data_IF_619353932463
#
_entry.id   IF_619353932463
#
_cell.length_a   1.000
_cell.length_b   1.000
_cell.length_c   1.000
_cell.angle_alpha   90.00
_cell.angle_beta   90.00
_cell.angle_gamma   90.00
#
_symmetry.space_group_name_H-M   'P 1'
#
loop_
_entity.id
_entity.type
_entity.pdbx_description
1 polymer ?
#
# COMPACT_ATOMS: atom_id res chain seq x y z
N UNK A 1 9.88 44.68 47.26
CA UNK A 1 10.75 43.86 47.43
C UNK A 1 9.32 42.54 47.10
N UNK A 2 10.02 40.91 46.72
CA UNK A 2 10.76 40.53 45.53
C UNK A 2 9.99 39.77 44.98
N UNK A 3 10.39 39.64 43.72
CA UNK A 3 10.36 38.83 42.64
C UNK A 3 10.43 37.11 43.35
N UNK A 4 9.61 35.80 42.38
CA UNK A 4 10.07 34.85 42.08
C UNK A 4 8.74 33.74 41.74
N UNK A 5 8.86 33.25 41.00
CA UNK A 5 8.61 32.37 39.21
C UNK A 5 8.31 30.89 39.84
N UNK A 6 7.54 31.40 38.62
CA UNK A 6 7.01 30.17 38.08
C UNK A 6 8.05 28.90 38.00
N UNK A 7 6.73 27.97 38.86
CA UNK A 7 7.20 26.19 38.34
C UNK A 7 6.12 25.83 37.04
N UNK A 8 6.59 26.04 36.21
CA UNK A 8 6.41 25.43 34.90
C UNK A 8 6.25 23.60 34.97
N UNK A 9 4.72 23.15 35.06
CA UNK A 9 5.08 21.62 35.07
C UNK A 9 5.37 21.59 33.47
N UNK A 10 7.01 21.18 33.72
CA UNK A 10 7.81 20.24 32.32
C UNK A 10 7.11 19.39 32.65
N UNK A 11 6.37 19.88 30.79
CA UNK A 11 5.89 18.34 30.72
C UNK A 11 6.99 17.61 30.25
N UNK A 12 7.10 16.33 30.83
CA UNK A 12 8.53 15.78 30.26
C UNK A 12 8.66 15.27 28.96
N UNK A 13 9.42 16.05 27.56
CA UNK A 13 9.31 15.53 26.34
C UNK A 13 9.52 13.78 26.37
N UNK A 14 8.85 12.95 25.50
CA UNK A 14 8.80 12.03 25.93
C UNK A 14 10.98 11.66 25.52
N UNK A 15 11.33 10.92 26.35
CA UNK A 15 12.61 10.42 26.26
C UNK A 15 12.56 9.91 24.69
N UNK A 16 13.65 10.32 23.87
CA UNK A 16 13.54 9.29 22.45
C UNK A 16 13.89 8.12 22.46
N UNK A 17 13.08 6.91 22.49
CA UNK A 17 13.63 5.46 22.97
C UNK A 17 14.74 5.13 22.11
N UNK A 18 16.02 5.00 22.32
CA UNK A 18 17.07 4.55 21.41
C UNK A 18 16.42 2.93 20.61
N UNK A 19 16.25 2.78 19.46
CA UNK A 19 15.78 1.75 18.79
C UNK A 19 17.17 0.71 19.18
N UNK A 20 16.40 -0.54 20.05
CA UNK A 20 17.28 -1.24 20.26
C UNK A 20 17.86 -2.27 17.97
N UNK A 21 19.03 -2.95 18.09
CA UNK A 21 19.69 -3.08 17.12
C UNK A 21 18.71 -4.05 16.66
N UNK A 22 18.07 -4.59 17.23
CA UNK A 22 16.55 -5.20 16.91
C UNK A 22 15.29 -4.83 15.94
N UNK A 23 15.37 -3.54 16.61
CA UNK A 23 14.57 -2.49 16.20
C UNK A 23 14.94 -1.58 14.85
N UNK A 24 16.36 -1.64 14.78
CA UNK A 24 17.15 -1.00 13.47
C UNK A 24 16.86 -1.74 12.46
N UNK A 25 16.79 -3.37 12.78
CA UNK A 25 17.09 -4.23 11.74
C UNK A 25 14.93 -4.65 11.16
N UNK A 26 14.14 -4.18 11.52
CA UNK A 26 13.46 -4.14 11.14
C UNK A 26 12.93 -2.83 10.38
N UNK A 27 13.32 -1.97 10.95
CA UNK A 27 13.40 -0.69 10.00
C UNK A 27 13.75 -0.62 8.62
N UNK A 28 14.41 -1.61 8.14
CA UNK A 28 14.98 -1.92 7.04
C UNK A 28 14.06 -2.64 6.44
N UNK A 29 12.60 -2.23 6.53
CA UNK A 29 11.74 -2.80 5.59
C UNK A 29 12.53 -1.90 4.04
N UNK A 30 12.97 -2.28 3.48
CA UNK A 30 13.25 -2.30 1.55
C UNK A 30 12.01 -1.07 1.48
N UNK A 31 12.27 0.22 1.20
CA UNK A 31 11.90 1.04 0.54
C UNK A 31 12.14 0.93 -1.36
N UNK A 32 10.63 0.09 -1.46
CA UNK A 32 11.10 0.43 -3.17
C UNK A 32 10.76 1.92 -3.40
N UNK A 33 11.55 2.20 -4.18
CA UNK A 33 11.21 4.03 -5.10
C UNK A 33 9.89 4.74 -4.88
N UNK A 34 9.82 5.71 -4.99
CA UNK A 34 8.62 6.42 -5.37
C UNK A 34 8.49 6.56 -6.61
N UNK A 35 7.68 6.06 -7.38
CA UNK A 35 7.33 6.52 -8.90
C UNK A 35 7.58 7.55 -9.08
N UNK A 36 7.51 8.87 -8.60
CA UNK A 36 7.83 9.95 -9.22
C UNK A 36 6.37 10.30 -9.90
N UNK A 37 5.25 9.76 -9.57
CA UNK A 37 4.08 9.67 -10.60
C UNK A 37 3.75 11.17 -10.80
N UNK A 38 2.95 11.74 -11.96
CA UNK A 38 2.54 12.51 -12.78
C UNK A 38 0.99 12.85 -12.28
N UNK A 39 0.50 13.82 -12.25
CA UNK A 39 -0.74 14.12 -11.71
C UNK A 39 -1.74 13.30 -12.81
N UNK A 40 -1.65 13.14 -13.95
CA UNK A 40 -1.97 12.36 -14.73
C UNK A 40 -2.20 10.90 -14.55
N UNK A 41 -1.19 10.40 -14.07
CA UNK A 41 -1.18 8.84 -13.41
C UNK A 41 -1.96 8.67 -12.13
N UNK A 42 -1.72 9.83 -11.48
CA UNK A 42 -2.29 9.50 -10.16
C UNK A 42 -4.15 9.67 -10.34
N UNK A 43 -4.31 10.15 -11.06
CA UNK A 43 -5.67 10.32 -11.51
C UNK A 43 -6.41 9.12 -12.11
N UNK A 44 -5.74 8.49 -13.39
CA UNK A 44 -5.87 7.57 -13.55
C UNK A 44 -5.68 5.86 -12.44
N UNK A 45 -4.77 6.16 -12.21
CA UNK A 45 -4.68 4.84 -11.16
C UNK A 45 -6.10 4.96 -9.94
N UNK A 46 -6.41 6.56 -9.64
CA UNK A 46 -7.60 6.76 -8.38
C UNK A 46 -8.56 6.11 -9.29
N UNK A 47 -8.89 6.45 -10.58
CA UNK A 47 -9.81 5.71 -11.35
C UNK A 47 -10.69 4.21 -11.26
N UNK A 48 -9.56 3.87 -11.00
CA UNK A 48 -9.25 2.19 -11.83
C UNK A 48 -9.66 1.83 -10.06
N UNK A 49 -8.73 2.47 -9.23
CA UNK A 49 -9.39 2.48 -7.79
C UNK A 49 -11.10 2.20 -7.15
N UNK A 50 -11.71 4.13 -7.47
CA UNK A 50 -12.74 3.83 -7.23
C UNK A 50 -13.84 3.06 -7.63
N UNK A 51 -13.12 2.21 -9.06
CA UNK A 51 -13.85 1.61 -9.74
C UNK A 51 -14.06 0.17 -8.83
N UNK A 52 -12.85 -0.36 -8.45
CA UNK A 52 -13.13 -2.21 -7.45
C UNK A 52 -13.55 -1.36 -6.02
N UNK A 53 -13.37 -0.56 -5.82
CA UNK A 53 -14.39 0.11 -4.29
C UNK A 53 -15.76 0.22 -4.30
N UNK A 54 -16.22 0.95 -5.79
CA UNK A 54 -17.45 0.64 -6.35
C UNK A 54 -17.94 -0.81 -6.44
N UNK A 55 -17.01 -1.42 -6.95
CA UNK A 55 -17.38 -2.73 -7.22
C UNK A 55 -17.79 -3.86 -5.67
N UNK A 56 -16.71 -3.40 -4.88
CA UNK A 56 -16.87 -3.94 -3.10
C UNK A 56 -17.68 -3.82 -3.07
N UNK A 57 -18.25 -2.56 -2.61
CA UNK A 57 -19.32 -2.11 -2.15
C UNK A 57 -20.50 -2.55 -2.33
N UNK A 58 -20.77 -2.73 -3.92
CA UNK A 58 -21.96 -3.23 -4.85
C UNK A 58 -21.55 -4.87 -3.61
N UNK A 59 -21.01 -5.55 -3.87
CA UNK A 59 -20.76 -7.22 -3.18
C UNK A 59 -21.15 -6.98 -1.76
N UNK A 60 -20.82 -6.01 -0.98
CA UNK A 60 -21.32 -5.55 0.05
C UNK A 60 -22.93 -5.65 0.53
N UNK A 61 -23.33 -4.60 -0.45
CA UNK A 61 -24.75 -4.55 -0.52
C UNK A 61 -25.36 -5.79 -0.61
N UNK A 62 -24.82 -6.53 -2.00
CA UNK A 62 -25.47 -7.93 -2.07
C UNK A 62 -25.35 -8.82 -1.28
N UNK A 63 -24.37 -8.98 -0.20
CA UNK A 63 -24.60 -9.44 1.36
C UNK A 63 -25.86 -8.99 2.34
N UNK A 64 -26.04 -7.78 2.43
CA UNK A 64 -26.89 -6.65 3.44
C UNK A 64 -28.51 -7.53 2.87
N UNK A 65 -28.50 -7.56 1.31
CA UNK A 65 -29.70 -7.98 0.65
C UNK A 65 -29.93 -9.46 0.86
N UNK A 66 -28.88 -10.15 1.23
CA UNK A 66 -29.32 -11.84 0.96
C UNK A 66 -29.31 -12.55 0.23
N UNK A 67 -28.76 -11.88 -1.03
CA UNK A 67 -28.63 -12.07 -2.68
C UNK A 67 -27.74 -13.77 -2.74
N UNK A 68 -28.28 -14.57 -3.85
CA UNK A 68 -27.22 -15.68 -4.22
C UNK A 68 -26.02 -15.78 -4.22
N UNK A 69 -25.35 -16.61 -3.57
CA UNK A 69 -23.99 -17.03 -3.11
C UNK A 69 -23.11 -16.67 -4.34
N UNK A 70 -23.45 -17.46 -5.87
CA UNK A 70 -23.06 -17.58 -6.85
C UNK A 70 -22.84 -16.69 -7.58
N UNK A 71 -23.53 -15.38 -7.30
CA UNK A 71 -24.04 -13.72 -8.19
C UNK A 71 -22.67 -13.70 -6.97
N UNK A 72 -22.49 -13.11 -5.68
CA UNK A 72 -21.68 -12.80 -5.43
C UNK A 72 -20.13 -13.19 -5.01
N UNK A 73 -20.25 -14.44 -5.58
CA UNK A 73 -18.86 -15.26 -5.45
C UNK A 73 -18.19 -14.58 -7.16
N UNK A 74 -19.33 -14.10 -8.26
CA UNK A 74 -18.76 -14.25 -9.51
C UNK A 74 -18.43 -12.38 -9.50
N UNK A 75 -19.28 -11.62 -8.38
CA UNK A 75 -18.80 -10.07 -8.30
C UNK A 75 -17.35 -9.90 -7.43
N UNK A 76 -17.39 -10.81 -6.33
CA UNK A 76 -16.15 -11.05 -5.71
C UNK A 76 -14.51 -11.41 -6.89
N UNK A 77 -14.89 -12.07 -7.62
CA UNK A 77 -14.24 -12.16 -8.85
C UNK A 77 -13.26 -11.63 -10.00
N UNK A 78 -14.85 -10.41 -10.04
CA UNK A 78 -14.71 -9.25 -10.90
C UNK A 78 -14.02 -8.19 -9.72
N UNK A 79 -14.17 -7.99 -8.69
CA UNK A 79 -13.45 -7.49 -7.97
C UNK A 79 -11.83 -7.33 -7.71
N UNK A 80 -12.02 -8.72 -7.52
CA UNK A 80 -9.78 -9.46 -7.91
C UNK A 80 -9.86 -8.88 -8.92
N UNK A 81 -10.46 -9.26 -9.98
CA UNK A 81 -9.89 -8.89 -11.31
C UNK A 81 -9.48 -7.56 -11.29
N UNK A 82 -10.05 -6.46 -11.28
CA UNK A 82 -10.14 -4.67 -11.13
C UNK A 82 -8.88 -4.35 -10.23
N UNK A 83 -8.99 -5.39 -8.72
CA UNK A 83 -7.23 -5.16 -7.95
C UNK A 83 -6.09 -5.29 -8.98
N UNK A 84 -6.62 -6.54 -9.55
CA UNK A 84 -5.14 -7.26 -10.15
C UNK A 84 -4.98 -6.40 -11.13
N UNK A 85 -5.60 -5.46 -12.00
CA UNK A 85 -5.07 -4.57 -13.28
C UNK A 85 -4.57 -3.38 -12.15
N UNK A 86 -4.83 -2.80 -11.37
CA UNK A 86 -4.05 -1.65 -10.64
C UNK A 86 -2.81 -2.08 -10.00
N UNK A 87 -2.54 -3.43 -9.16
CA UNK A 87 -1.17 -4.32 -9.07
C UNK A 87 -0.21 -4.17 -10.06
N UNK A 88 -0.71 -4.41 -11.68
CA UNK A 88 -0.34 -4.62 -12.98
C UNK A 88 0.51 -3.07 -13.64
N UNK A 89 -0.37 -2.33 -13.30
CA UNK A 89 -0.44 -1.06 -13.53
C UNK A 89 0.75 -0.42 -12.88
N UNK A 90 0.66 -0.60 -11.68
CA UNK A 90 1.98 -0.13 -10.56
C UNK A 90 3.11 -0.70 -10.89
N UNK A 91 3.21 -2.30 -11.08
CA UNK A 91 4.46 -3.29 -11.24
C UNK A 91 5.02 -2.26 -12.68
N UNK A 92 4.16 -2.44 -13.40
CA UNK A 92 4.99 -1.39 -14.73
C UNK A 92 5.82 -0.35 -14.49
N UNK A 93 5.35 0.51 -13.74
CA UNK A 93 6.08 1.44 -13.05
C UNK A 93 7.31 1.17 -12.57
N UNK A 94 7.12 0.10 -12.25
CA UNK A 94 8.64 -0.64 -11.71
C UNK A 94 9.42 -1.31 -12.52
N UNK A 95 9.01 -1.16 -13.90
CA UNK A 95 9.93 -1.93 -14.68
C UNK A 95 10.58 -0.86 -15.58
N UNK A 96 10.20 -0.02 -15.72
CA UNK A 96 10.87 1.55 -16.07
C UNK A 96 12.24 1.56 -14.90
N UNK A 97 12.41 1.44 -13.76
CA UNK A 97 13.31 1.51 -13.15
C UNK A 97 14.15 0.10 -12.70
N UNK A 98 13.41 -0.72 -12.94
CA UNK A 98 14.60 -2.06 -12.92
C UNK A 98 13.69 -3.60 -14.22
N UNK A 99 14.56 -2.39 -14.97
CA UNK A 99 14.09 -3.75 -16.79
C UNK A 99 14.73 -4.98 -16.35
N UNK A 100 15.34 -5.30 -15.75
CA UNK A 100 16.24 -7.13 -15.82
C UNK A 100 15.18 -7.68 -14.92
N UNK A 101 14.16 -7.00 -15.01
CA UNK A 101 13.00 -8.27 -13.82
C UNK A 101 11.89 -8.28 -15.03
N UNK A 102 11.55 -7.65 -15.64
CA UNK A 102 10.61 -7.79 -16.91
C UNK A 102 9.88 -9.05 -17.16
N UNK A 103 10.46 -9.98 -17.11
CA UNK A 103 9.51 -11.16 -17.31
C UNK A 103 9.44 -12.17 -15.90
N UNK A 104 10.18 -11.60 -15.09
CA UNK A 104 9.89 -12.27 -13.70
C UNK A 104 8.45 -11.80 -12.82
N UNK A 105 8.40 -10.44 -13.33
CA UNK A 105 6.93 -9.46 -13.60
C UNK A 105 5.50 -9.68 -14.18
N UNK A 106 6.24 -10.52 -15.35
CA UNK A 106 5.08 -10.63 -16.18
C UNK A 106 4.63 -12.44 -15.74
N UNK A 107 5.43 -13.29 -15.45
CA UNK A 107 5.20 -14.61 -14.94
C UNK A 107 5.49 -15.02 -13.19
N UNK A 108 5.72 -14.42 -12.79
CA UNK A 108 6.16 -14.80 -11.55
C UNK A 108 5.30 -14.24 -10.32
N UNK A 109 5.16 -14.90 -9.43
CA UNK A 109 4.61 -14.61 -8.03
C UNK A 109 5.01 -12.87 -7.70
N UNK A 110 3.75 -12.43 -6.94
CA UNK A 110 4.14 -11.00 -6.28
C UNK A 110 5.05 -11.13 -5.33
N UNK A 111 5.35 -12.48 -4.45
CA UNK A 111 6.12 -13.08 -3.61
C UNK A 111 7.59 -12.98 -4.63
N UNK A 112 7.66 -13.79 -5.28
CA UNK A 112 9.21 -13.91 -5.69
C UNK A 112 9.51 -12.31 -6.10
N UNK A 113 8.64 -11.75 -6.93
CA UNK A 113 9.37 -10.20 -7.59
C UNK A 113 9.94 -9.47 -6.08
N UNK A 114 8.97 -9.35 -5.17
CA UNK A 114 9.43 -8.53 -3.98
C UNK A 114 10.39 -9.16 -3.74
N UNK A 115 10.75 -10.57 -3.32
CA UNK A 115 11.97 -10.87 -2.84
C UNK A 115 13.29 -10.79 -3.77
N UNK A 116 13.21 -10.32 -5.06
CA UNK A 116 14.47 -10.25 -5.84
C UNK A 116 14.78 -8.72 -5.85
N UNK A 117 13.19 -7.95 -5.65
CA UNK A 117 13.28 -6.59 -5.85
C UNK A 117 14.46 -5.91 -4.57
N UNK A 118 13.45 -6.55 -3.67
CA UNK A 118 14.68 -6.22 -1.39
C UNK A 118 15.49 -6.55 -1.23
N UNK A 119 16.16 -7.33 -2.92
CA UNK A 119 18.13 -7.68 -2.33
C UNK A 119 18.68 -6.84 -2.64
N UNK A 120 18.01 -5.82 -3.60
CA UNK A 120 18.99 -4.16 -3.78
C UNK A 120 18.52 -3.23 -2.75
#
# INVERSE_FOLDING_TARGET
MEKKVKKAKKTAKPKKKKLTKAQLKEKKLSKLPKAGRTDQEIKTLNLKLNRAVGQLNGVKKMVEEDRVCEDILIQLSAVRSAVEAVKFSILKELFVEFPQYEELVKNGSLEEILSKIKKY
#
